data_IF_816162347655
#
_entry.id   IF_816162347655
#
_cell.length_a   1.000
_cell.length_b   1.000
_cell.length_c   1.000
_cell.angle_alpha   90.00
_cell.angle_beta   90.00
_cell.angle_gamma   90.00
#
_symmetry.space_group_name_H-M   'P 1'
#
loop_
_entity.id
_entity.type
_entity.pdbx_description
1 polymer ?
#
# COMPACT_ATOMS: atom_id res chain seq x y z
N UNK A 1 39.20 -17.14 -28.43
CA UNK A 1 38.82 -16.39 -27.49
C UNK A 1 37.24 -16.68 -27.73
N UNK A 2 36.92 -17.90 -26.64
CA UNK A 2 35.69 -18.15 -27.16
C UNK A 2 34.66 -17.41 -26.30
N UNK A 3 33.26 -16.74 -26.95
CA UNK A 3 32.43 -15.73 -26.12
C UNK A 3 31.45 -16.94 -25.58
N UNK A 4 32.01 -16.84 -24.20
CA UNK A 4 30.64 -17.60 -23.32
C UNK A 4 29.49 -16.84 -23.59
N UNK A 5 28.70 -17.01 -24.14
CA UNK A 5 27.06 -16.70 -24.37
C UNK A 5 26.39 -16.95 -22.98
N UNK A 6 25.83 -16.38 -22.15
CA UNK A 6 25.36 -16.39 -21.04
C UNK A 6 24.03 -17.02 -21.71
N UNK A 7 23.55 -17.80 -20.89
CA UNK A 7 22.44 -18.72 -21.18
C UNK A 7 21.31 -17.38 -20.64
N UNK A 8 20.31 -16.88 -21.56
CA UNK A 8 19.05 -16.09 -21.18
C UNK A 8 18.21 -16.88 -20.45
N UNK A 9 18.02 -16.68 -19.47
CA UNK A 9 16.90 -17.33 -18.92
C UNK A 9 15.47 -17.41 -20.18
N UNK A 10 15.67 -18.47 -20.18
CA UNK A 10 13.63 -18.72 -21.56
C UNK A 10 12.72 -19.04 -20.48
N UNK A 11 11.77 -17.99 -20.24
CA UNK A 11 10.96 -18.47 -19.63
C UNK A 11 10.45 -19.73 -20.25
N UNK A 12 9.61 -21.09 -19.89
CA UNK A 12 9.69 -22.35 -20.61
C UNK A 12 7.99 -23.10 -19.75
N UNK A 13 7.31 -23.58 -21.22
CA UNK A 13 6.46 -24.29 -20.75
C UNK A 13 4.94 -22.83 -20.32
N UNK A 14 4.30 -23.35 -19.30
CA UNK A 14 3.37 -22.55 -18.96
C UNK A 14 3.28 -21.21 -18.28
N UNK A 15 4.61 -21.05 -17.81
CA UNK A 15 4.99 -20.03 -17.13
C UNK A 15 4.97 -18.27 -18.09
N UNK A 16 5.64 -19.07 -19.63
CA UNK A 16 5.80 -18.58 -20.57
C UNK A 16 3.92 -18.30 -21.52
N UNK A 17 3.53 -19.25 -21.36
CA UNK A 17 2.25 -18.98 -21.91
C UNK A 17 1.51 -17.52 -20.74
N UNK A 18 1.96 -17.80 -19.74
CA UNK A 18 0.82 -16.74 -18.69
C UNK A 18 1.33 -15.51 -19.21
N UNK A 19 2.93 -15.63 -19.20
CA UNK A 19 3.45 -13.74 -19.46
C UNK A 19 3.02 -13.47 -20.81
N UNK A 20 3.00 -14.36 -21.74
CA UNK A 20 2.77 -14.09 -23.00
C UNK A 20 0.96 -13.86 -23.21
N UNK A 21 0.21 -14.36 -22.40
CA UNK A 21 -1.25 -13.89 -22.96
C UNK A 21 -1.76 -12.65 -21.75
N UNK A 22 -0.77 -12.08 -21.08
CA UNK A 22 -0.80 -11.22 -20.08
C UNK A 22 0.12 -9.92 -20.22
N UNK A 23 1.13 -10.11 -21.42
CA UNK A 23 1.90 -9.23 -21.70
C UNK A 23 1.74 -7.93 -21.86
N UNK A 24 0.49 -7.63 -22.54
CA UNK A 24 -0.05 -5.77 -22.84
C UNK A 24 -0.03 -5.60 -21.39
N UNK A 25 -0.43 -5.75 -20.73
CA UNK A 25 -0.92 -5.61 -19.10
C UNK A 25 0.66 -5.65 -18.30
N UNK A 26 1.57 -6.69 -18.73
CA UNK A 26 3.21 -6.47 -18.21
C UNK A 26 4.01 -5.70 -18.49
N UNK A 27 3.94 -4.99 -20.06
CA UNK A 27 4.47 -3.94 -20.68
C UNK A 27 3.89 -2.73 -20.44
N UNK A 28 2.73 -2.23 -20.21
CA UNK A 28 1.81 -1.55 -19.78
C UNK A 28 2.41 -0.95 -18.25
N UNK A 29 2.56 -1.61 -17.88
CA UNK A 29 2.87 -1.51 -15.96
C UNK A 29 4.56 -0.83 -16.51
N UNK A 30 5.39 -1.92 -16.98
CA UNK A 30 6.56 -2.09 -17.22
C UNK A 30 6.53 -0.28 -17.28
N UNK A 31 5.94 0.50 -18.70
CA UNK A 31 5.93 1.32 -19.15
C UNK A 31 5.93 2.54 -18.21
N UNK A 32 4.46 2.38 -18.12
CA UNK A 32 4.24 3.33 -16.56
C UNK A 32 5.37 3.26 -15.50
N UNK A 33 5.81 2.54 -14.54
CA UNK A 33 6.96 3.06 -13.79
C UNK A 33 8.33 3.34 -14.10
N UNK A 34 8.15 3.19 -15.37
CA UNK A 34 9.44 3.56 -16.15
C UNK A 34 9.38 5.22 -16.48
N UNK A 35 8.28 5.80 -16.94
CA UNK A 35 8.11 7.22 -17.07
C UNK A 35 7.79 7.78 -15.71
N UNK A 36 7.25 7.08 -14.63
CA UNK A 36 7.14 7.56 -13.52
C UNK A 36 8.71 8.14 -12.59
N UNK A 37 9.78 6.70 -12.92
CA UNK A 37 11.42 6.72 -12.74
C UNK A 37 11.91 8.09 -13.20
N UNK A 38 11.50 8.45 -14.78
CA UNK A 38 12.07 9.39 -15.28
C UNK A 38 11.34 10.87 -15.09
N UNK A 39 10.34 10.78 -14.77
CA UNK A 39 9.32 11.93 -14.59
C UNK A 39 9.97 12.01 -12.97
N UNK A 40 10.45 11.27 -11.79
CA UNK A 40 10.74 11.57 -10.83
C UNK A 40 12.04 11.31 -10.11
N UNK A 41 12.75 11.01 -11.29
CA UNK A 41 14.39 11.82 -11.64
C UNK A 41 14.73 13.39 -12.04
N UNK A 42 13.96 13.45 -13.16
CA UNK A 42 13.70 14.82 -13.50
C UNK A 42 13.48 16.00 -12.77
N UNK A 43 12.14 15.64 -11.71
CA UNK A 43 11.80 16.87 -11.04
C UNK A 43 12.88 16.51 -9.57
N UNK A 44 13.49 15.57 -9.34
CA UNK A 44 14.43 15.75 -8.06
C UNK A 44 15.29 16.22 -8.57
N UNK A 45 16.03 16.58 -9.79
CA UNK A 45 17.40 16.80 -10.39
C UNK A 45 16.82 18.15 -10.18
N UNK A 46 15.47 18.83 -10.92
CA UNK A 46 15.79 20.29 -11.23
C UNK A 46 15.06 20.61 -9.48
N UNK A 47 14.65 20.35 -8.89
CA UNK A 47 14.07 20.73 -7.32
C UNK A 47 16.09 21.05 -6.76
N UNK A 48 16.37 19.81 -6.83
CA UNK A 48 17.95 20.35 -6.18
C UNK A 48 18.89 20.45 -6.99
N UNK A 49 18.43 21.39 -8.10
CA UNK A 49 19.26 22.28 -9.18
C UNK A 49 19.46 23.64 -8.75
N UNK A 50 17.35 24.00 -8.20
CA UNK A 50 17.10 25.37 -8.35
C UNK A 50 18.03 25.80 -6.89
N UNK A 51 17.70 27.31 -7.23
CA UNK A 51 18.29 28.17 -5.78
C UNK A 51 17.46 28.61 -5.38
N UNK A 52 17.68 29.58 -4.04
CA UNK A 52 16.72 30.90 -3.56
C UNK A 52 17.38 31.90 -4.26
N UNK A 53 18.79 32.04 -4.49
CA UNK A 53 19.24 33.45 -4.66
C UNK A 53 18.92 34.59 -5.99
N UNK A 54 18.10 33.97 -6.69
CA UNK A 54 17.97 34.80 -7.81
C UNK A 54 16.13 35.42 -7.98
N UNK A 55 16.01 36.22 -8.13
CA UNK A 55 14.30 36.71 -8.63
C UNK A 55 13.40 35.67 -8.74
N UNK A 56 13.97 34.91 -9.97
CA UNK A 56 13.02 34.36 -10.56
C UNK A 56 12.97 32.10 -10.02
N UNK A 57 14.51 31.81 -9.17
CA UNK A 57 14.75 31.18 -8.22
C UNK A 57 13.89 30.26 -6.77
N UNK A 58 13.24 31.64 -7.07
CA UNK A 58 12.39 30.73 -5.44
C UNK A 58 11.21 30.48 -6.31
N UNK A 59 10.32 31.44 -7.15
CA UNK A 59 9.12 30.44 -7.67
C UNK A 59 9.13 29.40 -8.49
N UNK A 60 10.61 28.73 -9.42
CA UNK A 60 10.75 27.87 -9.97
C UNK A 60 10.94 26.80 -8.82
N UNK A 61 12.04 26.89 -7.57
CA UNK A 61 11.88 25.79 -6.66
C UNK A 61 10.11 25.32 -6.35
N UNK A 62 9.77 26.48 -5.93
CA UNK A 62 8.06 25.99 -5.57
C UNK A 62 7.06 25.15 -6.25
N UNK A 63 7.65 25.75 -7.90
CA UNK A 63 6.50 25.16 -8.63
C UNK A 63 7.17 23.68 -8.69
N UNK A 64 8.72 22.91 -8.70
CA UNK A 64 9.03 21.77 -8.51
C UNK A 64 8.63 21.18 -7.31
N UNK A 65 8.63 21.98 -6.37
CA UNK A 65 8.42 21.31 -4.83
C UNK A 65 6.76 20.67 -5.05
N UNK A 66 5.42 21.39 -5.49
CA UNK A 66 4.44 21.35 -5.88
C UNK A 66 4.01 20.36 -6.86
N UNK A 67 5.69 20.04 -8.11
CA UNK A 67 5.42 18.99 -9.00
C UNK A 67 5.82 17.31 -7.88
N UNK A 68 6.61 17.93 -7.10
CA UNK A 68 6.75 16.70 -6.35
C UNK A 68 5.86 15.96 -5.48
N UNK A 69 5.02 17.06 -5.26
CA UNK A 69 4.01 16.67 -3.77
C UNK A 69 2.85 16.52 -4.69
N UNK A 70 2.57 17.19 -5.98
CA UNK A 70 1.55 15.96 -6.43
C UNK A 70 2.03 14.72 -7.20
N UNK A 71 3.22 14.49 -7.78
CA UNK A 71 3.33 12.75 -7.54
C UNK A 71 3.69 12.20 -6.83
N UNK A 72 4.03 12.67 -5.82
CA UNK A 72 3.96 12.00 -4.99
C UNK A 72 2.94 11.13 -3.89
N UNK A 73 1.79 12.36 -4.11
CA UNK A 73 0.38 11.94 -3.39
C UNK A 73 -0.36 11.34 -4.84
N UNK A 74 -0.46 11.29 -6.20
CA UNK A 74 -0.98 10.51 -7.01
C UNK A 74 -0.19 8.96 -6.89
N UNK A 75 1.34 8.62 -6.65
CA UNK A 75 1.80 7.09 -6.52
C UNK A 75 1.37 6.66 -5.17
N UNK A 76 0.98 7.51 -4.03
CA UNK A 76 0.64 7.33 -2.77
C UNK A 76 -1.26 6.44 -2.91
N UNK A 77 -1.91 7.21 -3.55
CA UNK A 77 -3.45 7.29 -3.81
C UNK A 77 -3.77 5.84 -4.72
N UNK A 78 -2.24 5.82 -5.61
CA UNK A 78 -2.33 4.51 -6.83
C UNK A 78 -1.65 3.12 -5.78
N UNK A 79 -1.14 3.46 -5.04
CA UNK A 79 -0.48 2.33 -4.17
C UNK A 79 -1.68 2.22 -2.90
N UNK A 80 -2.89 2.42 -2.39
CA UNK A 80 -4.14 2.21 -2.05
C UNK A 80 -4.44 2.03 -2.74
N UNK A 81 -5.25 2.14 -4.14
CA UNK A 81 -6.00 1.35 -5.05
C UNK A 81 -5.13 0.02 -5.86
N UNK A 82 -4.16 -0.18 -5.94
CA UNK A 82 -3.69 -1.50 -6.41
C UNK A 82 -3.60 -2.92 -6.38
N UNK A 83 -3.86 -2.71 -4.76
CA UNK A 83 -4.48 -4.27 -4.14
C UNK A 83 -5.65 -4.85 -4.71
N UNK A 84 -6.75 -3.61 -4.78
CA UNK A 84 -8.14 -3.95 -5.37
C UNK A 84 -8.18 -4.43 -6.85
N UNK A 85 -7.33 -3.43 -7.54
CA UNK A 85 -6.82 -3.98 -9.45
C UNK A 85 -6.32 -4.99 -9.31
N UNK A 86 -5.49 -5.45 -8.68
CA UNK A 86 -5.15 -6.69 -8.59
C UNK A 86 -5.77 -7.82 -8.30
N UNK A 87 -6.36 -8.21 -7.22
CA UNK A 87 -7.36 -9.09 -6.86
C UNK A 87 -8.24 -8.92 -7.77
N UNK A 88 -8.67 -7.85 -8.78
CA UNK A 88 -9.85 -7.90 -9.49
C UNK A 88 -9.08 -8.94 -11.25
N UNK A 89 -7.87 -8.56 -11.36
CA UNK A 89 -7.46 -9.21 -12.25
C UNK A 89 -6.93 -10.36 -11.94
N UNK A 90 -6.64 -10.68 -10.95
CA UNK A 90 -6.02 -12.13 -11.01
C UNK A 90 -7.60 -13.07 -10.66
N UNK A 91 -8.30 -12.90 -10.25
CA UNK A 91 -9.72 -13.18 -10.03
C UNK A 91 -10.61 -13.70 -11.18
N UNK A 92 -10.82 -12.45 -12.17
CA UNK A 92 -11.44 -12.71 -13.20
C UNK A 92 -10.50 -13.21 -14.78
N UNK A 93 -9.44 -12.07 -15.06
CA UNK A 93 -9.03 -12.37 -16.33
C UNK A 93 -8.31 -13.74 -16.49
N UNK A 94 -7.41 -13.15 -15.21
CA UNK A 94 -6.16 -15.05 -15.03
C UNK A 94 -6.92 -16.44 -14.86
N UNK A 95 -7.56 -16.24 -13.80
CA UNK A 95 -8.28 -17.38 -13.54
C UNK A 95 -9.78 -18.00 -13.88
N UNK A 96 -10.59 -16.88 -13.25
CA UNK A 96 -12.62 -16.84 -13.29
C UNK A 96 -12.50 -16.86 -15.02
N UNK A 97 -12.05 -16.68 -15.75
CA UNK A 97 -12.22 -16.61 -17.30
C UNK A 97 -12.29 -17.86 -17.53
N UNK A 98 -10.98 -18.43 -17.31
CA UNK A 98 -10.37 -20.18 -18.24
C UNK A 98 -11.49 -21.12 -17.63
N UNK A 99 -11.89 -20.86 -16.38
CA UNK A 99 -12.96 -21.65 -15.63
C UNK A 99 -14.01 -21.73 -15.88
N UNK A 100 -14.48 -19.93 -16.34
CA UNK A 100 -16.33 -19.83 -16.98
C UNK A 100 -15.84 -20.54 -18.64
N UNK A 101 -15.19 -20.10 -19.30
CA UNK A 101 -14.98 -20.86 -20.60
C UNK A 101 -14.49 -22.56 -20.78
N UNK A 102 -14.20 -23.20 -19.66
CA UNK A 102 -13.78 -24.71 -19.85
C UNK A 102 -12.32 -24.24 -20.50
N UNK A 103 -11.75 -23.26 -21.10
CA UNK A 103 -10.01 -23.31 -21.64
C UNK A 103 -9.22 -24.32 -21.01
N UNK A 104 -9.58 -24.17 -19.42
CA UNK A 104 -8.54 -25.17 -18.92
C UNK A 104 -8.57 -26.64 -19.09
N UNK A 105 -9.30 -27.14 -19.70
CA UNK A 105 -9.70 -28.80 -20.09
C UNK A 105 -8.57 -28.60 -21.05
N UNK A 106 -8.40 -27.98 -21.77
CA UNK A 106 -7.52 -27.91 -23.21
C UNK A 106 -5.97 -27.98 -22.48
N UNK A 107 -6.08 -27.11 -21.76
CA UNK A 107 -4.20 -26.95 -20.92
C UNK A 107 -4.06 -28.30 -20.22
N UNK A 108 -4.84 -29.11 -19.74
CA UNK A 108 -4.94 -30.37 -18.94
C UNK A 108 -4.98 -31.54 -19.67
N UNK A 109 -5.45 -31.65 -21.22
CA UNK A 109 -5.09 -32.60 -21.80
C UNK A 109 -4.14 -32.82 -22.50
N UNK A 110 -2.90 -31.50 -22.62
CA UNK A 110 -2.01 -31.81 -23.34
C UNK A 110 -0.85 -31.73 -22.20
N UNK A 111 -0.56 -32.68 -21.37
CA UNK A 111 0.64 -33.31 -20.94
C UNK A 111 0.99 -32.67 -19.73
N UNK A 112 0.28 -31.44 -19.20
CA UNK A 112 0.60 -30.38 -18.36
C UNK A 112 -0.29 -30.74 -17.15
N UNK A 113 0.08 -31.11 -15.77
CA UNK A 113 -0.21 -31.31 -14.59
C UNK A 113 -0.82 -30.12 -13.51
N UNK A 114 -2.43 -30.58 -13.76
CA UNK A 114 -2.96 -29.39 -13.17
C UNK A 114 -2.59 -28.50 -11.96
N UNK A 115 -1.95 -28.88 -10.94
CA UNK A 115 -1.28 -28.04 -9.93
C UNK A 115 -0.16 -27.54 -10.39
N UNK A 116 0.42 -28.10 -11.47
CA UNK A 116 1.69 -26.47 -11.51
C UNK A 116 0.81 -25.71 -12.94
N UNK A 117 -0.09 -26.04 -13.36
CA UNK A 117 -1.18 -24.84 -13.92
C UNK A 117 -1.56 -24.17 -13.45
N UNK A 118 -2.35 -24.38 -12.18
CA UNK A 118 -2.65 -23.50 -11.20
C UNK A 118 -1.69 -22.95 -9.94
N UNK A 119 -0.44 -23.33 -9.78
CA UNK A 119 1.18 -22.65 -9.41
C UNK A 119 1.34 -21.76 -10.37
N UNK A 120 1.45 -21.75 -11.37
CA UNK A 120 2.07 -20.98 -11.94
C UNK A 120 1.00 -19.42 -12.23
N UNK A 121 0.01 -19.79 -12.51
CA UNK A 121 -1.10 -18.60 -12.29
C UNK A 121 -0.98 -18.11 -10.91
N UNK A 122 -0.72 -18.46 -9.88
CA UNK A 122 -0.54 -17.84 -8.82
C UNK A 122 1.30 -16.89 -8.90
N UNK A 123 1.88 -17.83 -9.28
CA UNK A 123 3.39 -17.20 -9.34
C UNK A 123 3.89 -16.13 -9.98
N UNK A 124 3.15 -16.18 -10.97
CA UNK A 124 3.38 -15.33 -12.27
C UNK A 124 2.95 -13.37 -12.17
N UNK A 125 1.35 -13.88 -11.67
CA UNK A 125 0.78 -12.32 -11.32
C UNK A 125 1.83 -11.96 -9.80
N UNK A 126 2.28 -12.71 -8.47
CA UNK A 126 3.05 -12.82 -7.59
C UNK A 126 4.11 -12.07 -7.59
N UNK A 127 5.10 -12.50 -8.69
CA UNK A 127 6.66 -11.55 -9.26
C UNK A 127 6.25 -10.68 -9.83
N UNK A 128 5.10 -10.47 -10.46
CA UNK A 128 5.09 -8.95 -11.20
C UNK A 128 4.58 -8.06 -10.30
N UNK A 129 3.64 -8.48 -9.52
CA UNK A 129 3.05 -7.67 -8.30
C UNK A 129 4.18 -6.90 -7.20
N UNK A 130 5.15 -8.19 -7.07
CA UNK A 130 6.28 -8.24 -6.47
C UNK A 130 7.17 -6.84 -6.91
N UNK A 131 7.66 -7.01 -8.14
CA UNK A 131 8.33 -5.84 -8.58
C UNK A 131 7.93 -5.16 -9.13
N UNK A 132 6.64 -4.22 -8.96
CA UNK A 132 5.72 -3.38 -9.14
C UNK A 132 5.44 -2.56 -8.09
N UNK A 133 5.18 -3.32 -6.90
CA UNK A 133 4.92 -2.65 -5.52
C UNK A 133 6.41 -2.16 -5.24
N UNK A 134 7.60 -3.01 -5.00
CA UNK A 134 8.85 -2.57 -5.18
C UNK A 134 9.21 -1.15 -5.89
N UNK A 135 9.03 -1.59 -7.02
CA UNK A 135 9.15 0.04 -7.66
C UNK A 135 8.72 1.04 -7.08
N UNK A 136 7.34 1.18 -7.02
CA UNK A 136 6.63 2.00 -6.43
C UNK A 136 7.22 2.40 -5.47
N UNK A 137 7.11 1.82 -4.03
CA UNK A 137 7.88 2.21 -3.13
C UNK A 137 9.03 2.72 -2.81
N UNK A 138 10.33 2.51 -4.03
CA UNK A 138 11.34 3.12 -4.02
C UNK A 138 10.75 4.53 -4.43
N UNK A 139 9.97 4.28 -5.54
CA UNK A 139 9.92 6.01 -6.43
C UNK A 139 9.20 6.86 -5.61
N UNK A 140 8.63 6.29 -4.56
CA UNK A 140 7.71 6.83 -3.91
C UNK A 140 8.68 7.70 -2.44
N UNK A 141 9.16 6.45 -2.10
CA UNK A 141 10.71 7.18 -0.86
C UNK A 141 11.60 8.42 -1.52
N UNK A 142 11.69 8.37 -2.61
CA UNK A 142 12.83 9.09 -3.51
C UNK A 142 12.03 10.46 -3.14
N UNK A 143 10.70 10.77 -3.36
CA UNK A 143 9.55 12.01 -4.01
C UNK A 143 9.73 12.32 -2.40
N UNK A 144 9.40 11.35 -1.54
CA UNK A 144 8.44 11.79 -0.39
C UNK A 144 9.72 13.02 0.67
N UNK A 145 10.68 12.25 0.88
CA UNK A 145 11.40 13.72 1.67
C UNK A 145 11.44 14.83 2.05
N UNK A 146 11.89 15.27 0.39
CA UNK A 146 11.21 16.91 0.17
C UNK A 146 9.92 17.24 0.34
N UNK A 147 8.92 16.86 0.69
CA UNK A 147 7.67 16.95 0.62
C UNK A 147 6.71 16.69 1.77
N UNK A 148 7.62 16.71 2.85
CA UNK A 148 7.15 16.15 4.29
C UNK A 148 6.65 17.02 5.03
N UNK A 149 6.49 18.15 4.49
CA UNK A 149 5.57 19.84 4.82
C UNK A 149 4.35 19.89 4.06
N UNK A 150 3.89 18.90 3.28
CA UNK A 150 2.31 18.99 2.87
C UNK A 150 1.61 17.59 3.88
N UNK A 151 1.16 18.16 4.45
CA UNK A 151 0.04 17.55 5.47
C UNK A 151 -0.62 15.73 4.88
N UNK A 152 -0.78 16.39 3.69
CA UNK A 152 -1.58 14.83 2.66
C UNK A 152 -0.56 13.79 2.54
N UNK A 153 0.57 14.40 2.90
CA UNK A 153 2.05 13.24 2.30
C UNK A 153 2.77 12.89 3.92
N UNK A 154 1.67 12.97 5.02
CA UNK A 154 2.12 12.76 6.32
C UNK A 154 2.54 11.21 6.70
N UNK A 155 3.48 10.66 7.05
CA UNK A 155 3.55 9.15 7.13
C UNK A 155 2.56 8.48 7.73
N UNK A 156 0.88 9.09 8.25
CA UNK A 156 0.39 8.58 9.30
C UNK A 156 -1.02 8.88 8.24
N UNK A 157 -0.69 9.36 6.84
CA UNK A 157 -1.58 9.06 5.82
C UNK A 157 -1.84 7.69 5.54
N UNK A 158 -3.16 7.05 4.67
CA UNK A 158 -2.91 5.27 4.82
C UNK A 158 -2.19 5.16 3.38
N UNK A 159 -2.46 6.23 2.62
CA UNK A 159 -1.98 5.91 1.17
C UNK A 159 -0.51 6.13 1.62
N UNK A 160 0.28 7.00 2.24
CA UNK A 160 1.47 7.07 2.28
C UNK A 160 1.96 6.05 3.24
N UNK A 161 1.37 5.49 4.28
CA UNK A 161 2.41 4.58 4.76
C UNK A 161 2.31 3.55 4.30
N UNK A 162 0.87 2.86 3.09
CA UNK A 162 0.85 1.76 2.26
C UNK A 162 2.26 1.88 1.36
N UNK A 163 2.30 3.08 0.38
CA UNK A 163 3.60 3.45 -0.38
C UNK A 163 5.04 3.43 0.46
N UNK A 164 4.98 3.56 1.63
CA UNK A 164 6.17 4.10 2.27
C UNK A 164 7.10 2.80 2.43
N UNK A 165 6.91 1.39 2.45
CA UNK A 165 7.04 0.21 3.00
C UNK A 165 6.60 -0.92 2.60
N UNK A 166 7.01 -1.94 3.40
CA UNK A 166 6.79 -3.50 2.68
C UNK A 166 5.33 -3.97 2.88
N UNK A 167 4.35 -3.17 3.42
CA UNK A 167 3.03 -3.32 3.37
C UNK A 167 2.07 -3.11 1.94
N UNK A 168 2.76 -2.45 1.56
CA UNK A 168 2.18 -2.39 -0.31
C UNK A 168 2.78 -3.62 -0.88
N UNK A 169 3.96 -4.56 -0.56
CA UNK A 169 4.12 -5.61 -1.02
C UNK A 169 2.82 -6.64 -0.61
N UNK A 170 2.69 -6.60 0.73
CA UNK A 170 1.77 -7.79 1.28
C UNK A 170 0.64 -7.69 0.87
N UNK A 171 -0.44 -6.56 0.66
CA UNK A 171 -1.20 -6.13 0.82
C UNK A 171 -1.20 -6.80 -0.61
N UNK A 172 -0.53 -6.42 -2.37
CA UNK A 172 -0.07 -7.16 -3.07
C UNK A 172 -0.24 -8.48 -3.49
N UNK A 173 0.41 -9.13 -2.89
CA UNK A 173 0.39 -10.57 -2.56
C UNK A 173 -1.18 -11.58 -1.83
N UNK A 174 -1.51 -10.38 -0.95
CA UNK A 174 -2.98 -10.60 -0.65
C UNK A 174 -4.02 -10.61 -1.40
N UNK A 175 -3.85 -9.69 -2.07
CA UNK A 175 -4.47 -9.57 -3.57
C UNK A 175 -4.67 -10.41 -4.86
N UNK A 176 -3.25 -11.05 -5.36
CA UNK A 176 -3.28 -12.08 -5.58
C UNK A 176 -3.85 -13.77 -4.91
N UNK A 177 -3.48 -13.94 -3.82
CA UNK A 177 -3.78 -15.23 -3.56
C UNK A 177 -5.67 -14.86 -3.25
N UNK A 178 -5.94 -14.10 -2.82
CA UNK A 178 -7.65 -13.91 -1.99
C UNK A 178 -8.14 -13.89 -3.85
N UNK A 179 -7.47 -13.11 -4.73
CA UNK A 179 -8.15 -13.60 -6.40
C UNK A 179 -8.20 -14.68 -6.83
N UNK A 180 -7.31 -15.37 -6.49
CA UNK A 180 -7.11 -16.75 -6.92
C UNK A 180 -7.92 -17.57 -6.10
N UNK A 181 -7.70 -17.51 -4.79
CA UNK A 181 -9.45 -17.96 -4.13
C UNK A 181 -10.81 -18.15 -5.00
N UNK A 182 -10.78 -16.54 -4.51
CA UNK A 182 -12.15 -16.14 -5.26
C UNK A 182 -12.45 -16.90 -7.11
N UNK A 183 -11.45 -16.80 -7.51
CA UNK A 183 -11.58 -17.26 -9.07
C UNK A 183 -11.96 -18.51 -9.24
N UNK A 184 -11.20 -19.26 -8.47
CA UNK A 184 -11.59 -20.85 -8.08
C UNK A 184 -12.79 -21.54 -7.53
N UNK A 185 -13.44 -20.52 -6.49
CA UNK A 185 -14.19 -20.76 -5.93
C UNK A 185 -15.76 -20.30 -7.13
N UNK A 186 -15.78 -19.36 -7.60
CA UNK A 186 -16.59 -18.38 -8.15
C UNK A 186 -17.17 -18.82 -9.15
N UNK A 187 -15.75 -19.13 -9.99
CA UNK A 187 -15.51 -19.75 -11.63
C UNK A 187 -16.64 -18.06 -12.31
N UNK A 188 -17.50 -17.34 -11.97
CA UNK A 188 -17.49 -16.44 -12.81
C UNK A 188 -16.88 -15.12 -13.07
N UNK A 189 -16.40 -15.04 -14.46
CA UNK A 189 -15.40 -14.04 -13.88
C UNK A 189 -15.92 -12.88 -13.46
N UNK A 190 -17.33 -11.87 -13.78
CA UNK A 190 -17.22 -10.54 -12.92
C UNK A 190 -17.59 -10.81 -11.56
N UNK A 191 -18.35 -12.17 -11.15
CA UNK A 191 -18.58 -11.88 -9.27
C UNK A 191 -17.69 -12.20 -8.72
N UNK A 192 -16.58 -13.02 -9.54
CA UNK A 192 -15.10 -13.63 -8.74
C UNK A 192 -14.08 -12.04 -8.64
N UNK A 193 -14.40 -11.33 -9.89
CA UNK A 193 -13.77 -9.97 -9.64
C UNK A 193 -14.50 -9.43 -8.23
N UNK A 194 -15.59 -9.00 -8.48
CA UNK A 194 -16.36 -8.23 -7.00
C UNK A 194 -16.52 -9.05 -5.95
N UNK A 195 -15.84 -10.43 -5.76
CA UNK A 195 -16.00 -11.18 -4.45
C UNK A 195 -14.55 -10.88 -3.80
N UNK A 196 -13.21 -10.88 -4.64
CA UNK A 196 -12.10 -10.50 -4.59
C UNK A 196 -11.54 -8.96 -4.49
N UNK A 197 -11.68 -8.37 -4.82
CA UNK A 197 -11.94 -6.97 -4.67
C UNK A 197 -12.63 -6.47 -3.50
N UNK A 198 -13.64 -6.64 -2.79
CA UNK A 198 -14.37 -6.87 -1.55
C UNK A 198 -13.71 -7.41 -0.44
N UNK A 199 -13.13 -8.76 -0.89
CA UNK A 199 -12.65 -9.75 0.51
C UNK A 199 -10.71 -8.65 0.57
N UNK A 200 -10.38 -8.14 -0.40
CA UNK A 200 -9.40 -7.44 -0.31
C UNK A 200 -9.21 -5.65 0.32
N UNK A 201 -10.44 -5.57 0.17
CA UNK A 201 -10.52 -3.89 0.73
C UNK A 201 -11.30 -3.84 1.97
N UNK A 202 -12.27 -5.18 2.17
CA UNK A 202 -12.42 -5.64 3.91
C UNK A 202 -11.14 -6.00 4.62
N UNK A 203 -10.15 -6.50 3.92
CA UNK A 203 -8.80 -6.40 4.78
C UNK A 203 -8.23 -5.05 5.02
N UNK A 204 -8.24 -4.68 4.24
CA UNK A 204 -7.47 -2.61 4.06
C UNK A 204 -8.65 -1.98 4.91
N UNK A 205 -9.31 -2.07 5.14
CA UNK A 205 -10.56 -1.56 5.87
C UNK A 205 -10.23 -1.81 7.56
N UNK A 206 -10.38 -3.16 7.75
CA UNK A 206 -10.21 -3.87 9.34
C UNK A 206 -9.00 -3.09 9.62
N UNK A 207 -7.64 -3.48 8.84
CA UNK A 207 -6.70 -2.72 9.24
C UNK A 207 -6.11 -1.18 9.66
N UNK A 208 -7.28 -1.00 8.33
CA UNK A 208 -6.81 0.65 8.49
C UNK A 208 -7.55 0.97 9.88
N UNK A 209 -8.49 0.39 10.69
CA UNK A 209 -9.50 0.69 11.91
C UNK A 209 -8.85 0.29 12.87
N UNK A 210 -7.67 -0.83 13.14
CA UNK A 210 -7.26 -1.57 13.64
C UNK A 210 -5.63 -0.87 13.72
N UNK A 211 -5.37 0.25 13.19
CA UNK A 211 -3.98 0.75 12.75
C UNK A 211 -3.15 1.36 14.10
N UNK A 212 -4.33 2.04 14.72
CA UNK A 212 -3.74 2.33 15.89
C UNK A 212 -3.54 1.81 17.26
N UNK A 213 -3.71 0.28 17.22
CA UNK A 213 -3.98 -0.24 18.24
C UNK A 213 -2.68 -1.32 17.76
N UNK A 214 -1.98 -1.37 16.93
CA UNK A 214 -1.29 -2.85 16.29
C UNK A 214 -0.22 -2.62 16.94
N UNK A 215 0.41 -1.65 17.98
CA UNK A 215 1.64 -1.12 18.42
C UNK A 215 1.17 -0.08 19.48
N UNK A 216 1.98 -0.27 20.89
CA UNK A 216 1.71 0.38 21.44
C UNK A 216 1.61 2.03 21.61
N UNK A 217 1.13 3.13 21.93
CA UNK A 217 0.81 4.03 21.78
C UNK A 217 1.73 4.65 22.85
N UNK A 218 1.74 6.43 22.52
CA UNK A 218 2.82 6.86 23.43
C UNK A 218 1.60 8.10 23.94
N UNK A 219 1.79 8.23 25.63
CA UNK A 219 0.63 9.04 25.87
C UNK A 219 1.67 10.49 26.88
N UNK A 220 2.12 12.10 26.26
CA UNK A 220 2.30 12.94 26.68
C UNK A 220 1.42 13.65 27.54
N UNK A 221 1.50 13.95 28.98
CA UNK A 221 1.41 15.03 29.44
C UNK A 221 1.64 16.35 29.23
N UNK A 222 1.50 17.49 29.07
CA UNK A 222 1.90 19.01 29.32
C UNK A 222 1.47 19.75 30.32
N UNK A 223 2.37 20.06 31.18
CA UNK A 223 1.53 21.69 32.20
C UNK A 223 1.62 23.12 31.30
N UNK A 224 1.06 22.74 30.13
CA UNK A 224 0.43 23.80 29.76
C UNK A 224 -0.37 23.82 28.55
N UNK A 225 -1.34 24.80 28.64
CA UNK A 225 -2.58 24.41 27.47
C UNK A 225 -2.53 25.27 25.89
N UNK A 226 -1.08 25.14 25.39
CA UNK A 226 -0.49 25.10 23.95
C UNK A 226 -0.40 23.64 23.64
N UNK A 227 -1.48 22.98 22.46
CA UNK A 227 -1.04 21.47 22.30
C UNK A 227 0.01 21.48 21.99
N UNK A 228 0.73 22.62 21.52
CA UNK A 228 2.22 21.98 20.90
C UNK A 228 1.96 20.94 19.73
N UNK A 229 1.31 21.56 18.90
CA UNK A 229 1.04 20.02 17.66
C UNK A 229 2.51 20.03 16.84
N UNK A 230 3.07 18.87 17.14
CA UNK A 230 3.92 18.05 16.29
C UNK A 230 3.07 17.99 14.85
N UNK A 231 2.99 18.64 14.14
CA UNK A 231 2.92 17.80 12.16
C UNK A 231 3.19 16.54 12.29
N UNK A 232 3.94 15.88 12.62
CA UNK A 232 4.63 14.83 12.31
C UNK A 232 3.79 13.88 13.48
N UNK A 233 2.88 13.92 14.28
CA UNK A 233 2.64 13.11 15.16
C UNK A 233 1.22 12.42 14.76
N UNK A 234 1.20 11.02 14.98
CA UNK A 234 -0.31 10.17 14.26
C UNK A 234 -1.29 10.36 15.55
N UNK A 235 -1.67 11.42 15.75
CA UNK A 235 -3.02 11.76 17.49
C UNK A 235 -3.77 10.94 17.26
N UNK A 236 -4.18 9.79 18.40
CA UNK A 236 -4.68 8.94 18.34
C UNK A 236 -6.06 9.26 19.21
N UNK A 237 -5.95 10.33 20.65
CA UNK A 237 -6.65 11.41 21.04
C UNK A 237 -5.73 11.89 22.07
N UNK A 238 -6.60 13.12 22.25
CA UNK A 238 -6.50 13.95 22.95
C UNK A 238 -7.50 14.39 24.31
N UNK A 239 -6.85 14.98 25.60
CA UNK A 239 -7.64 15.32 26.70
C UNK A 239 -7.12 16.65 27.05
N UNK A 240 -7.75 17.62 27.83
CA UNK A 240 -7.56 18.11 29.10
C UNK A 240 -7.07 17.72 30.42
N UNK A 241 -5.94 18.27 31.25
CA UNK A 241 -6.07 18.48 32.34
C UNK A 241 -6.11 19.29 33.33
N UNK A 242 -6.49 18.81 34.50
CA UNK A 242 -7.07 19.75 35.62
C UNK A 242 -5.73 20.43 36.18
N UNK A 243 -5.48 21.42 37.33
CA UNK A 243 -4.32 20.92 38.34
C UNK A 243 -4.33 20.01 38.76
N UNK A 244 -5.46 19.31 39.52
CA UNK A 244 -5.62 18.09 39.88
C UNK A 244 -5.16 16.62 39.82
N UNK A 245 -5.32 16.67 38.20
CA UNK A 245 -4.34 15.66 37.26
C UNK A 245 -5.78 15.01 36.74
N UNK A 246 -7.05 15.57 37.26
CA UNK A 246 -8.35 14.75 36.37
C UNK A 246 -8.20 15.20 35.04
N UNK A 247 -8.64 14.18 34.06
CA UNK A 247 -8.50 14.44 32.58
C UNK A 247 -10.01 14.41 32.05
N UNK A 248 -10.26 15.39 31.45
CA UNK A 248 -11.33 15.51 31.16
C UNK A 248 -11.00 15.64 29.17
N UNK A 249 -12.34 15.70 28.76
CA UNK A 249 -12.27 15.24 26.95
C UNK A 249 -11.73 16.84 26.45
N UNK A 250 -11.60 16.46 25.56
CA UNK A 250 -10.74 17.63 24.52
C UNK A 250 -12.31 18.45 24.33
N UNK A 251 -13.23 18.19 23.94
CA UNK A 251 -14.74 18.75 23.89
C UNK A 251 -15.28 19.01 24.11
N UNK A 252 -14.66 19.25 25.91
CA UNK A 252 -15.68 20.06 27.06
C UNK A 252 -14.98 21.31 26.94
N UNK A 253 -14.00 21.91 26.22
CA UNK A 253 -13.81 23.06 26.04
C UNK A 253 -13.97 23.16 24.32
N UNK A 254 -14.56 23.61 23.91
CA UNK A 254 -14.64 24.04 22.38
C UNK A 254 -14.99 25.59 22.10
N UNK A 255 -14.93 26.26 21.03
CA UNK A 255 -14.98 27.54 20.44
C UNK A 255 -16.33 27.74 20.65
N UNK A 256 -17.11 29.03 20.73
CA UNK A 256 -16.35 30.11 21.41
C UNK A 256 -16.20 30.12 23.12
N UNK A 257 -14.88 30.96 23.47
CA UNK A 257 -14.93 30.70 24.73
C UNK A 257 -13.84 29.92 25.36
N UNK A 258 -12.92 29.69 24.49
CA UNK A 258 -11.87 28.46 24.73
C UNK A 258 -10.93 28.77 26.46
N UNK A 259 -10.58 29.68 26.06
CA UNK A 259 -9.55 30.32 27.36
C UNK A 259 -10.61 30.20 29.24
N UNK A 260 -11.63 31.02 28.73
CA UNK A 260 -12.84 31.06 29.81
C UNK A 260 -13.38 29.82 30.12
N UNK A 261 -13.62 28.70 29.39
CA UNK A 261 -13.68 27.39 29.90
C UNK A 261 -12.87 26.60 30.44
N UNK A 262 -11.52 27.26 29.84
CA UNK A 262 -9.81 25.80 30.67
C UNK A 262 -10.07 26.47 32.05
N UNK A 263 -10.09 28.29 32.30
CA UNK A 263 -10.19 28.71 33.34
C UNK A 263 -11.46 28.04 34.19
N UNK A 264 -12.72 28.10 33.57
CA UNK A 264 -13.52 27.46 34.62
C UNK A 264 -13.32 26.25 34.76
N UNK A 265 -13.07 25.14 34.52
CA UNK A 265 -12.64 23.92 34.81
C UNK A 265 -11.32 23.25 34.69
N UNK A 266 -10.64 24.57 35.97
CA UNK A 266 -9.05 25.06 36.16
C UNK A 266 -8.58 23.53 35.63
N UNK A 267 -7.92 23.87 34.13
CA UNK A 267 -7.50 22.91 33.14
C UNK A 267 -6.17 23.76 33.11
N UNK A 268 -5.31 23.37 33.52
CA UNK A 268 -3.24 23.35 33.33
C UNK A 268 -2.61 23.09 32.43
N UNK A 269 -3.65 21.83 31.43
CA UNK A 269 -2.31 20.93 31.02
C UNK A 269 -3.54 20.45 29.85
N UNK A 270 -2.50 19.78 29.25
CA UNK A 270 -3.15 18.94 27.79
C UNK A 270 -2.81 17.17 27.83
N UNK A 271 -3.15 16.60 27.27
CA UNK A 271 -2.99 15.16 27.06
C UNK A 271 -3.12 14.49 25.81
N UNK A 272 -1.71 13.98 25.61
CA UNK A 272 -2.04 13.76 24.31
C UNK A 272 -1.76 12.08 23.64
N UNK A 273 -2.25 11.26 23.48
CA UNK A 273 -2.00 9.72 23.16
C UNK A 273 -1.81 10.23 21.94
N UNK A 274 -0.53 9.46 21.12
CA UNK A 274 -0.53 9.46 20.01
C UNK A 274 0.85 8.51 19.31
N UNK A 275 1.29 8.58 18.36
CA UNK A 275 2.06 7.33 17.84
C UNK A 275 3.48 8.53 17.06
N UNK A 276 4.88 8.84 17.60
CA UNK A 276 5.44 9.52 16.78
C UNK A 276 5.55 8.58 15.98
N UNK A 277 6.57 9.52 14.46
CA UNK A 277 7.76 9.22 13.57
C UNK A 277 8.29 7.43 14.22
N UNK A 278 8.62 7.27 15.27
CA UNK A 278 9.45 6.17 15.29
C UNK A 278 8.86 5.08 15.43
N UNK A 279 7.09 5.15 15.42
CA UNK A 279 6.38 3.88 15.08
C UNK A 279 6.50 3.01 13.83
N UNK A 280 6.57 4.74 13.03
CA UNK A 280 6.37 3.95 11.22
C UNK A 280 7.29 2.26 11.28
N UNK A 281 8.09 2.05 11.51
CA UNK A 281 8.41 1.19 11.32
C UNK A 281 7.83 -0.14 12.39
N UNK A 282 7.79 0.07 13.25
CA UNK A 282 7.39 -1.55 13.68
C UNK A 282 5.50 -1.22 13.25
N UNK A 283 4.85 -0.60 13.01
CA UNK A 283 3.97 -0.60 12.70
C UNK A 283 3.71 -1.10 11.28
N UNK A 284 4.72 -0.98 9.86
CA UNK A 284 4.57 -1.40 8.62
C UNK A 284 5.03 -3.34 9.08
N UNK A 285 5.92 -3.64 10.06
CA UNK A 285 6.27 -5.11 9.97
C UNK A 285 5.12 -5.38 10.73
N UNK A 286 4.55 -5.39 11.74
CA UNK A 286 3.45 -5.96 12.60
C UNK A 286 2.13 -5.90 11.57
N UNK A 287 2.09 -4.73 10.56
CA UNK A 287 0.59 -5.00 9.17
C UNK A 287 1.16 -5.75 8.58
N UNK A 288 2.46 -5.34 7.91
CA UNK A 288 2.73 -6.31 7.04
C UNK A 288 3.02 -7.87 7.62
N UNK A 289 3.28 -8.57 8.61
CA UNK A 289 3.67 -9.97 9.47
C UNK A 289 1.98 -10.54 9.42
N UNK A 290 1.22 -9.42 9.93
CA UNK A 290 -0.55 -10.07 9.66
C UNK A 290 -0.96 -10.35 8.16
N UNK A 291 -0.30 -9.36 7.55
CA UNK A 291 -0.93 -9.38 6.00
C UNK A 291 -0.38 -10.95 5.16
N UNK A 292 0.88 -10.94 5.53
CA UNK A 292 1.50 -11.90 4.53
C UNK A 292 0.65 -13.49 5.41
N UNK A 293 0.59 -13.36 6.82
CA UNK A 293 -0.22 -14.42 7.40
C UNK A 293 -1.39 -14.77 6.46
N UNK A 294 -2.06 -13.65 6.42
CA UNK A 294 -3.45 -13.63 5.66
C UNK A 294 -3.47 -14.33 4.23
N UNK A 295 -2.27 -13.72 3.44
CA UNK A 295 -1.73 -14.35 1.89
C UNK A 295 -1.26 -15.68 2.18
N UNK A 296 -0.39 -16.55 3.08
CA UNK A 296 0.00 -17.09 2.82
C UNK A 296 -0.77 -18.29 3.09
N UNK A 297 -2.30 -18.14 4.44
CA UNK A 297 -3.46 -18.71 4.57
C UNK A 297 -4.25 -18.88 3.33
N UNK A 298 -4.39 -18.01 2.47
CA UNK A 298 -5.69 -17.81 1.40
C UNK A 298 -4.82 -18.77 0.20
N UNK A 299 -3.21 -18.72 0.16
CA UNK A 299 -2.89 -19.39 -0.81
C UNK A 299 -2.98 -21.00 -0.34
N UNK A 300 -2.55 -21.20 1.08
CA UNK A 300 -2.78 -22.62 0.86
C UNK A 300 -4.37 -23.51 1.10
N UNK A 301 -5.32 -22.56 1.17
CA UNK A 301 -6.59 -22.58 0.92
C UNK A 301 -6.40 -23.20 -0.56
N UNK A 302 -6.71 -22.01 -1.38
CA UNK A 302 -6.63 -22.19 -2.90
C UNK A 302 -5.70 -23.74 -3.10
N UNK A 303 -4.90 -23.95 -3.05
CA UNK A 303 -3.83 -24.67 -3.08
C UNK A 303 -4.66 -26.30 -2.41
N UNK A 304 -4.87 -26.07 -1.51
CA UNK A 304 -5.23 -27.66 -0.73
C UNK A 304 -6.72 -27.81 -1.74
N UNK A 305 -7.83 -26.55 -1.92
CA UNK A 305 -9.37 -26.84 -2.38
C UNK A 305 -8.82 -27.65 -4.20
N UNK A 306 -7.74 -27.17 -4.76
CA UNK A 306 -7.89 -26.91 -5.68
C UNK A 306 -6.79 -28.70 -6.00
N UNK A 307 -6.41 -29.31 -5.19
CA UNK A 307 -5.39 -30.56 -4.94
C UNK A 307 -6.86 -31.25 -5.04
N UNK A 308 -7.87 -31.34 -3.90
CA UNK A 308 -8.86 -32.02 -3.65
C UNK A 308 -10.08 -32.04 -4.32
N UNK A 309 -9.94 -31.11 -5.70
CA UNK A 309 -10.88 -31.62 -6.68
C UNK A 309 -10.43 -32.11 -8.16
N UNK A 310 -9.22 -32.11 -7.91
CA UNK A 310 -8.38 -32.67 -9.57
C UNK A 310 -6.80 -33.11 -8.77
N UNK A 311 -7.07 -34.23 -8.10
CA UNK A 311 -6.37 -34.99 -7.39
C UNK A 311 -7.17 -36.55 -7.57
#
# INVERSE_FOLDING_TARGET
>A
MSALTTPRPRLRGITWLVVHQHRRLLTVTAALLTVAAVVTAGLRIAYGTSSYDDDGGLFTRFAYQGGLSALADFLANGALLLPLLVAAVVAGPVIGRELESGTYKLAWSQSLPPVRWFTAKIAVPAAAVAVTTMGLTVLFRVLWGPVTWDYRLSWYERQVFLASGPTLLAYGLLAVAVGALAGLLVRRTLVAMSVAGLATGTVMVVMAALWGRLWPSVTVERQNTDPGVRYDDFVLDRGLLTSTGERLPESLCFEPGYEACLARHDVTGVLQEHHPFSHLWPLQLVETGIVLALAAAAVYAALRIFRRRHA
#
